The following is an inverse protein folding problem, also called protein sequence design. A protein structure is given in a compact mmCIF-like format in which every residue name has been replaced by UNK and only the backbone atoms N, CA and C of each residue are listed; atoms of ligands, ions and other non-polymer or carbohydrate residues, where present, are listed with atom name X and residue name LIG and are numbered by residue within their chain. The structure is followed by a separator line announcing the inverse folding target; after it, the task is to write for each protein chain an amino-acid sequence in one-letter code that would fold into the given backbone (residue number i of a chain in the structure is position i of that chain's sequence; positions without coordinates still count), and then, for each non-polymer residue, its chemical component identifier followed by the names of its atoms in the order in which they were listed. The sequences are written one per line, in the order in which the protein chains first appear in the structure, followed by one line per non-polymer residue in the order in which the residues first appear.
data_IF_030305202778
#
_entry.id   IF_030305202778
#
_cell.length_a   1.000
_cell.length_b   1.000
_cell.length_c   1.000
_cell.angle_alpha   90.00
_cell.angle_beta   90.00
_cell.angle_gamma   90.00
#
_symmetry.space_group_name_H-M   'P 1'
#
loop_
_entity.id
_entity.type
_entity.pdbx_description
1 polymer ?
#
# COMPACT_ATOMS: atom_id res chain seq x y z
N UNK A 1 16.83 19.40 9.22
CA UNK A 1 17.00 17.93 9.11
C UNK A 1 16.79 16.52 9.61
N UNK A 2 15.95 16.08 9.11
CA UNK A 2 16.17 15.05 10.41
C UNK A 2 16.05 13.48 9.28
N UNK A 3 17.16 12.32 9.67
CA UNK A 3 17.00 11.25 9.46
C UNK A 3 16.58 10.18 10.00
N UNK A 4 15.45 9.29 9.67
CA UNK A 4 14.65 8.48 10.04
C UNK A 4 15.17 7.03 9.34
N UNK A 5 14.97 5.71 10.02
CA UNK A 5 14.98 4.68 9.25
C UNK A 5 13.68 3.81 10.05
N UNK A 6 13.65 2.99 8.78
CA UNK A 6 12.30 1.91 8.53
C UNK A 6 12.90 0.63 9.58
N UNK A 7 13.99 0.26 9.92
CA UNK A 7 14.79 -0.23 10.87
C UNK A 7 14.59 0.10 12.41
N UNK A 8 14.22 1.27 12.32
CA UNK A 8 14.02 1.62 14.18
C UNK A 8 12.55 1.72 14.25
N UNK A 9 11.85 0.94 13.82
CA UNK A 9 10.47 0.57 13.73
C UNK A 9 10.21 -1.57 13.86
N UNK A 10 9.38 -1.40 14.86
CA UNK A 10 9.08 -3.02 14.54
C UNK A 10 7.96 -3.20 13.49
N UNK A 11 7.75 -3.76 12.62
CA UNK A 11 6.74 -4.71 11.72
C UNK A 11 5.64 -4.96 12.45
N UNK A 12 4.60 -4.23 12.31
CA UNK A 12 3.10 -4.79 12.79
C UNK A 12 2.48 -5.74 11.47
N UNK A 13 1.78 -6.72 11.97
CA UNK A 13 1.26 -7.67 10.94
C UNK A 13 -0.15 -6.67 10.61
N UNK A 14 -0.08 -6.59 9.59
CA UNK A 14 -1.64 -5.87 8.62
C UNK A 14 -2.73 -6.11 9.18
N UNK A 15 -3.76 -5.71 9.60
CA UNK A 15 -5.29 -6.60 9.97
C UNK A 15 -5.65 -7.01 9.22
N UNK A 16 -6.01 -8.51 9.34
CA UNK A 16 -7.52 -8.86 8.33
C UNK A 16 -8.59 -8.12 7.86
N UNK A 17 -8.86 -7.26 8.69
CA UNK A 17 -9.71 -5.89 8.37
C UNK A 17 -10.02 -5.16 6.88
N UNK A 18 -8.60 -4.93 6.43
CA UNK A 18 -7.62 -4.52 5.96
C UNK A 18 -7.10 -4.91 4.60
N UNK A 19 -6.48 -6.35 4.85
CA UNK A 19 -5.91 -7.23 3.84
C UNK A 19 -6.48 -8.43 3.99
N UNK A 20 -6.28 -9.00 2.24
CA UNK A 20 -6.34 -10.85 2.34
C UNK A 20 -4.76 -11.21 2.61
N UNK A 21 -4.35 -12.30 3.11
CA UNK A 21 -3.25 -12.77 3.21
C UNK A 21 -2.65 -12.16 4.36
N UNK A 22 -1.19 -12.51 4.36
CA UNK A 22 0.11 -11.82 5.24
C UNK A 22 0.74 -10.80 4.72
N UNK A 23 0.51 -9.60 5.19
CA UNK A 23 0.96 -8.41 4.89
C UNK A 23 1.78 -7.71 6.19
N UNK A 24 3.16 -7.32 6.47
CA UNK A 24 4.00 -6.50 7.04
C UNK A 24 3.63 -5.06 7.18
N UNK A 25 3.75 -4.03 7.64
CA UNK A 25 3.81 -2.76 8.10
C UNK A 25 5.02 -2.36 8.95
N UNK A 26 5.33 -1.06 8.19
CA UNK A 26 6.44 -0.18 8.97
C UNK A 26 6.39 0.85 8.96
N UNK A 27 5.67 1.90 9.56
CA UNK A 27 5.40 3.22 9.34
C UNK A 27 6.64 4.05 9.90
N UNK A 28 7.04 4.96 9.39
CA UNK A 28 7.92 5.89 9.36
C UNK A 28 7.73 6.23 10.34
N UNK A 29 9.36 6.57 11.42
CA UNK A 29 9.07 7.56 12.73
C UNK A 29 8.18 9.02 12.72
N UNK A 30 8.68 9.16 11.36
CA UNK A 30 8.37 10.38 11.67
C UNK A 30 7.07 11.33 11.14
N UNK A 31 6.10 9.86 10.73
CA UNK A 31 4.83 10.33 10.32
C UNK A 31 4.01 11.10 11.48
N UNK A 32 3.38 12.74 10.82
CA UNK A 32 2.92 13.60 11.34
C UNK A 32 3.76 14.65 11.31
N UNK A 33 4.79 14.34 11.27
CA UNK A 33 6.01 15.38 11.01
C UNK A 33 5.92 16.60 9.90
N UNK A 34 6.78 17.61 9.77
CA UNK A 34 6.56 17.93 8.21
C UNK A 34 7.73 17.73 7.77
N UNK A 35 7.44 17.68 6.37
CA UNK A 35 6.63 17.98 5.25
C UNK A 35 5.22 16.56 5.72
N UNK A 36 4.47 17.22 5.99
CA UNK A 36 3.24 16.37 5.99
C UNK A 36 2.57 15.53 5.24
N UNK A 37 3.08 14.04 5.48
CA UNK A 37 3.12 12.69 4.65
C UNK A 37 2.76 11.44 5.34
N UNK A 38 2.32 10.81 4.82
CA UNK A 38 2.34 9.16 6.13
C UNK A 38 2.99 8.55 4.89
N UNK A 39 4.15 7.74 5.56
CA UNK A 39 4.99 7.24 4.84
C UNK A 39 5.17 5.58 5.53
N UNK A 40 5.04 4.62 4.73
CA UNK A 40 5.18 2.85 5.13
C UNK A 40 5.71 2.28 4.24
N UNK A 41 6.65 1.35 4.84
CA UNK A 41 6.86 0.63 3.90
C UNK A 41 6.46 -0.81 4.36
N UNK A 42 5.37 -1.40 3.36
CA UNK A 42 4.90 -2.83 3.21
C UNK A 42 5.18 -4.00 2.42
N UNK A 43 5.16 -4.65 3.45
CA UNK A 43 5.83 -6.43 2.88
C UNK A 43 4.52 -7.51 2.63
N UNK A 44 4.08 -7.36 1.24
CA UNK A 44 3.13 -8.81 1.23
C UNK A 44 3.61 -10.41 0.65
N UNK A 45 3.07 -10.87 1.36
CA UNK A 45 3.64 -12.22 1.25
C UNK A 45 2.95 -12.28 -0.17
N UNK A 46 3.54 -13.61 -0.93
CA UNK A 46 2.57 -14.24 -2.12
C UNK A 46 1.14 -14.29 -2.47
N UNK A 47 0.81 -13.31 -2.89
CA UNK A 47 -1.07 -13.31 -3.37
C UNK A 47 -1.88 -12.82 -2.17
N UNK A 48 -0.72 -11.85 -1.62
CA UNK A 48 -1.71 -11.10 -0.24
C UNK A 48 -1.75 -9.74 -0.71
N UNK A 49 -2.94 -8.87 -0.67
CA UNK A 49 -3.65 -8.03 -0.95
C UNK A 49 -4.27 -6.90 0.12
N UNK A 50 -4.53 -6.09 0.04
CA UNK A 50 -5.08 -4.77 0.39
C UNK A 50 -6.89 -4.79 -0.20
N UNK A 51 -7.85 -5.06 0.62
CA UNK A 51 -9.63 -4.34 0.03
C UNK A 51 -9.04 -3.30 -0.40
N UNK A 52 -9.98 -3.21 -1.41
CA UNK A 52 -10.58 -2.03 -2.20
C UNK A 52 -10.96 -0.55 -0.90
N UNK A 53 -9.88 0.22 -1.24
CA UNK A 53 -9.89 1.33 -0.48
C UNK A 53 -9.64 2.82 -1.07
N UNK A 54 -9.65 4.43 -0.39
CA UNK A 54 -9.47 5.08 -0.87
C UNK A 54 -8.42 6.31 0.04
N UNK A 55 -8.12 6.92 -0.99
CA UNK A 55 -7.11 8.12 -0.01
C UNK A 55 -7.68 9.53 -0.43
N UNK A 56 -7.90 10.22 1.01
CA UNK A 56 -8.63 12.03 0.25
C UNK A 56 -7.40 12.33 -0.49
N UNK A 57 -6.45 12.53 -0.63
CA UNK A 57 -5.41 12.84 -1.30
C UNK A 57 -4.13 11.95 -2.56
N UNK A 58 -5.03 11.12 -2.66
CA UNK A 58 -4.07 9.97 -3.47
C UNK A 58 -3.08 9.27 -2.66
N UNK A 59 -2.53 8.70 -3.55
CA UNK A 59 -1.40 7.37 -2.92
C UNK A 59 -0.50 7.34 -4.07
N UNK A 60 0.87 7.40 -3.52
CA UNK A 60 1.97 7.28 -4.42
C UNK A 60 2.82 6.05 -3.94
N UNK A 61 2.86 4.36 -4.60
CA UNK A 61 3.90 3.51 -4.42
C UNK A 61 4.71 3.63 -4.79
N UNK A 62 6.27 3.08 -4.25
CA UNK A 62 7.37 2.79 -5.30
C UNK A 62 7.15 1.13 -4.62
N UNK A 63 7.27 0.67 -5.58
CA UNK A 63 7.99 -1.03 -5.47
C UNK A 63 9.33 -0.75 -5.36
N UNK A 64 9.76 -1.66 -4.22
CA UNK A 64 11.00 -1.63 -3.97
C UNK A 64 11.57 -3.04 -4.39
N UNK A 65 10.99 -3.51 -4.04
CA UNK A 65 11.52 -5.28 -4.12
C UNK A 65 10.15 -6.18 -5.11
N UNK A 66 10.37 -7.08 -5.49
CA UNK A 66 9.62 -7.87 -6.23
C UNK A 66 8.32 -7.96 -6.98
N UNK A 67 7.05 -8.63 -7.37
CA UNK A 67 6.58 -8.38 -8.12
C UNK A 67 5.02 -8.23 -7.23
N UNK A 68 3.92 -7.28 -8.13
CA UNK A 68 2.81 -7.78 -7.82
C UNK A 68 1.76 -7.25 -8.81
N UNK A 69 0.58 -6.22 -8.00
CA UNK A 69 -0.59 -6.61 -8.90
C UNK A 69 -0.83 -4.78 -8.52
N UNK A 70 -1.69 -3.82 -8.73
CA UNK A 70 -2.44 -3.11 -8.70
C UNK A 70 -3.98 -2.85 -9.54
N UNK A 71 -4.63 -2.29 -9.04
CA UNK A 71 -6.25 -2.03 -9.96
C UNK A 71 -7.11 -0.93 -9.37
N UNK A 72 -7.28 0.05 -10.35
CA UNK A 72 -8.40 1.25 -10.09
C UNK A 72 -9.63 0.40 -10.17
N UNK A 73 -10.50 0.73 -10.26
CA UNK A 73 -12.42 0.48 -10.20
C UNK A 73 -12.25 0.80 -11.52
N UNK A 74 -12.61 -0.25 -12.10
CA UNK A 74 -13.12 -0.09 -13.79
C UNK A 74 -12.27 0.48 -14.53
N UNK A 75 -10.61 -0.05 -13.79
CA UNK A 75 -9.77 -0.70 -14.76
C UNK A 75 -9.37 -2.08 -15.06
N UNK A 76 -8.46 -2.03 -15.48
CA UNK A 76 -7.30 -3.50 -15.73
C UNK A 76 -6.72 -3.72 -14.32
N UNK A 77 -6.26 -4.79 -14.37
CA UNK A 77 -5.25 -5.46 -13.23
C UNK A 77 -4.05 -4.89 -14.01
N UNK A 78 -3.15 -3.95 -13.39
CA UNK A 78 -1.70 -3.86 -14.06
C UNK A 78 -0.77 -4.80 -12.94
N UNK A 79 0.14 -5.30 -13.98
CA UNK A 79 1.43 -5.79 -13.10
C UNK A 79 2.43 -4.70 -12.70
N UNK A 80 2.92 -5.03 -11.32
CA UNK A 80 3.75 -4.04 -10.83
C UNK A 80 4.98 -4.39 -10.30
N UNK A 81 6.25 -4.41 -10.54
CA UNK A 81 7.51 -4.81 -10.35
C UNK A 81 8.91 -3.64 -9.63
N UNK A 82 9.48 -4.10 -9.51
CA UNK A 82 10.50 -3.49 -9.05
C UNK A 82 10.80 -2.62 -9.81
N UNK A 83 11.22 -0.84 -8.87
CA UNK A 83 11.55 0.27 -9.73
C UNK A 83 10.13 0.72 -10.04
N UNK A 84 9.05 -0.12 -10.21
CA UNK A 84 7.78 1.31 -10.63
C UNK A 84 7.47 1.84 -9.63
N UNK A 85 6.70 3.28 -10.06
CA UNK A 85 5.86 4.18 -9.42
C UNK A 85 4.46 3.93 -9.82
N UNK A 86 3.34 3.97 -8.93
CA UNK A 86 2.30 3.86 -9.08
C UNK A 86 1.65 5.37 -8.47
N UNK A 87 0.98 5.66 -9.35
CA UNK A 87 -0.02 6.96 -8.80
C UNK A 87 -1.85 6.83 -8.55
N UNK A 88 -2.15 6.62 -7.30
CA UNK A 88 -3.46 6.75 -7.46
C UNK A 88 -4.40 8.17 -7.05
N UNK A 89 -4.80 8.23 -7.75
CA UNK A 89 -6.11 10.28 -7.18
C UNK A 89 -6.36 10.21 -6.64
N UNK A 90 -6.74 11.21 -6.43
CA UNK A 90 -7.57 11.40 -4.63
C UNK A 90 -8.84 10.76 -4.83
N UNK A 91 -9.20 10.07 -3.79
CA UNK A 91 -10.63 9.46 -4.17
C UNK A 91 -10.79 8.42 -4.68
N UNK A 92 -9.74 7.56 -5.86
CA UNK A 92 -9.43 7.13 -6.52
C UNK A 92 -9.72 5.72 -5.54
N UNK A 93 -10.55 4.68 -5.92
CA UNK A 93 -10.75 3.35 -5.28
C UNK A 93 -9.99 2.56 -6.18
N UNK A 94 -9.38 1.81 -5.25
CA UNK A 94 -8.19 0.65 -5.81
C UNK A 94 -7.79 -0.38 -4.69
N UNK A 95 -6.94 -1.01 -5.38
CA UNK A 95 -6.22 -2.05 -4.35
C UNK A 95 -4.79 -2.28 -5.19
N UNK A 96 -4.15 -2.54 -4.00
CA UNK A 96 -2.52 -3.32 -4.66
C UNK A 96 -2.34 -4.32 -3.49
N UNK A 97 -1.21 -5.31 -4.47
CA UNK A 97 -0.62 -6.02 -3.24
C UNK A 97 0.12 -7.56 -4.11
N UNK A 98 0.85 -8.12 -3.74
CA UNK A 98 1.89 -9.17 -4.41
C UNK A 98 1.07 -10.00 -5.59
N UNK A 99 2.24 -10.18 -6.58
CA UNK A 99 2.08 -11.31 -7.49
C UNK A 99 1.60 -12.67 -6.90
N UNK A 100 1.17 -13.79 -7.48
CA UNK A 100 0.62 -14.93 -6.76
C UNK A 100 1.82 -15.92 -6.57
N UNK A 101 2.74 -15.75 -7.24
CA UNK A 101 4.42 -16.47 -7.08
C UNK A 101 5.53 -15.47 -6.54
N UNK A 102 5.62 -14.39 -5.97
CA UNK A 102 6.20 -13.36 -5.57
C UNK A 102 5.78 -12.33 -4.33
N UNK A 103 6.86 -12.22 -3.49
CA UNK A 103 6.18 -11.20 -2.43
C UNK A 103 6.82 -10.06 -3.59
N UNK A 104 6.37 -8.96 -2.44
CA UNK A 104 6.58 -7.50 -2.98
C UNK A 104 6.27 -6.75 -1.77
N UNK A 105 7.82 -5.53 -2.01
CA UNK A 105 7.78 -4.92 -0.92
C UNK A 105 8.17 -3.26 -1.25
N UNK A 106 6.48 -2.23 -1.11
CA UNK A 106 6.39 -1.35 -1.72
C UNK A 106 6.55 -0.25 -0.36
N UNK A 107 7.18 1.28 -0.45
CA UNK A 107 6.73 2.12 0.06
C UNK A 107 5.82 3.20 -0.36
N UNK A 108 4.97 3.36 0.50
CA UNK A 108 3.46 3.87 0.31
C UNK A 108 3.85 5.06 0.84
N UNK A 109 3.54 6.38 0.15
CA UNK A 109 3.61 7.94 0.59
C UNK A 109 2.19 8.34 0.32
N UNK A 110 1.27 8.58 1.59
CA UNK A 110 0.11 9.41 1.53
C UNK A 110 0.20 10.63 1.50
N UNK A 111 0.13 11.51 0.84
CA UNK A 111 0.34 12.73 0.86
C UNK A 111 -0.75 13.49 1.88
N UNK A 112 -0.33 14.55 2.64
CA UNK A 112 -1.62 15.41 3.71
C UNK A 112 -1.98 14.35 4.34
N UNK A 113 -1.52 12.98 4.76
CA UNK A 113 -2.20 12.33 5.84
C UNK A 113 -2.63 12.84 7.06
N UNK A 114 -3.94 12.99 7.62
CA UNK A 114 -4.55 13.11 8.68
C UNK A 114 -4.37 12.68 9.53
N UNK A 115 -4.53 13.06 10.87
CA UNK A 115 -4.01 12.37 12.26
C UNK A 115 -5.07 10.85 12.50
N UNK A 116 -6.68 10.62 11.68
CA UNK A 116 -7.47 9.94 11.82
C UNK A 116 -7.23 9.19 10.30
N UNK A 117 -5.85 9.62 9.75
CA UNK A 117 -5.12 8.24 8.63
C UNK A 117 -5.86 8.66 6.97
N UNK A 118 -6.76 8.84 7.27
CA UNK A 118 -8.24 9.62 5.83
C UNK A 118 -8.22 8.41 4.97
N UNK A 119 -7.68 6.73 5.46
CA UNK A 119 -7.68 6.30 4.44
C UNK A 119 -9.44 5.35 4.69
N UNK A 120 -10.17 5.30 3.68
CA UNK A 120 -11.44 4.80 4.09
C UNK A 120 -11.39 3.51 3.08
N UNK A 121 -11.49 2.59 4.50
CA UNK A 121 -11.20 0.99 3.90
C UNK A 121 -12.61 0.37 3.39
N UNK A 122 -12.70 -1.20 2.03
CA UNK A 122 -13.83 -1.03 1.84
C UNK A 122 -13.73 -2.87 1.97
N UNK A 123 -14.47 -3.37 0.88
CA UNK A 123 -14.57 -4.57 0.87
C UNK A 123 -13.56 -5.51 0.39
N UNK A 124 -13.34 -7.00 0.67
CA UNK A 124 -12.03 -7.12 0.19
C UNK A 124 -11.91 -7.50 -1.15
N UNK A 125 -11.09 -7.42 -1.94
CA UNK A 125 -10.53 -7.82 -3.29
C UNK A 125 -10.81 -9.46 -3.53
N UNK A 126 -11.85 -9.60 -4.34
CA UNK A 126 -12.16 -11.32 -4.72
C UNK A 126 -11.36 -12.13 -5.10
N UNK A 127 -11.00 -13.44 -4.96
CA UNK A 127 -9.77 -14.61 -5.46
C UNK A 127 -10.17 -14.24 -7.47
N UNK A 128 -11.30 -13.72 -7.64
CA UNK A 128 -11.84 -13.68 -9.33
C UNK A 128 -11.43 -12.32 -9.42
N UNK A 129 -11.52 -11.12 -8.81
CA UNK A 129 -10.98 -9.59 -9.07
C UNK A 129 -9.72 -9.93 -9.41
N UNK A 130 -9.07 -10.53 -8.04
CA UNK A 130 -7.14 -10.54 -8.21
C UNK A 130 -6.96 -11.26 -9.18
N UNK A 131 -7.16 -12.22 -9.65
CA UNK A 131 -7.10 -13.29 -10.96
C UNK A 131 -7.20 -12.14 -12.30
N UNK A 132 -8.26 -11.31 -12.35
CA UNK A 132 -8.38 -10.97 -13.73
C UNK A 132 -7.81 -10.61 -14.72
#
# INVERSE_FOLDING_TARGET
MRVVSFEAVEARRGPGEWFTGTVWMEPSPANGETPDAGIFRVSFEPAARTNWHTHPEGQILHVVTGAGRAQREGGVVAEIRTGDIVYFAPGERHWHGAAPGSAMVHVAINPAMSSDGGTDWMEPVTDEEYSA
#
